data_IF_990350140326
#
_entry.id   IF_990350140326
#
_cell.length_a   1.000
_cell.length_b   1.000
_cell.length_c   1.000
_cell.angle_alpha   90.00
_cell.angle_beta   90.00
_cell.angle_gamma   90.00
#
_symmetry.space_group_name_H-M   'P 1'
#
loop_
_entity.id
_entity.type
_entity.pdbx_description
1 polymer ?
#
# COMPACT_ATOMS: atom_id res chain seq x y z
N UNK A 1 -5.93 -40.56 -7.98
CA UNK A 1 -5.08 -39.64 -8.40
C UNK A 1 -5.47 -38.23 -8.91
N UNK A 2 -5.20 -37.35 -7.70
CA UNK A 2 -6.22 -36.28 -7.40
C UNK A 2 -5.77 -35.21 -8.22
N UNK A 3 -7.22 -34.48 -9.10
CA UNK A 3 -7.16 -33.60 -9.86
C UNK A 3 -7.18 -32.09 -9.50
N UNK A 4 -6.06 -31.04 -9.72
CA UNK A 4 -6.11 -30.26 -9.10
C UNK A 4 -7.49 -29.27 -9.19
N UNK A 5 -7.62 -28.93 -8.01
CA UNK A 5 -9.55 -28.25 -8.26
C UNK A 5 -9.29 -26.88 -8.61
N UNK A 6 -9.72 -26.19 -8.98
CA UNK A 6 -9.23 -24.81 -10.04
C UNK A 6 -10.25 -24.10 -8.50
N UNK A 7 -8.80 -23.36 -7.80
CA UNK A 7 -9.63 -22.34 -6.98
C UNK A 7 -10.20 -20.75 -7.36
N UNK A 8 -11.24 -21.00 -7.41
CA UNK A 8 -12.05 -19.42 -7.48
C UNK A 8 -11.07 -18.23 -7.66
N UNK A 9 -10.89 -17.30 -8.47
CA UNK A 9 -10.19 -16.50 -8.43
C UNK A 9 -10.45 -14.84 -7.80
N UNK A 10 -10.13 -14.94 -6.80
CA UNK A 10 -10.47 -13.81 -5.88
C UNK A 10 -9.68 -12.77 -6.95
N UNK A 11 -10.82 -12.37 -7.70
CA UNK A 11 -10.23 -10.92 -8.42
C UNK A 11 -10.00 -9.49 -7.26
N UNK A 12 -8.73 -9.35 -6.49
CA UNK A 12 -8.79 -8.47 -5.80
C UNK A 12 -9.14 -6.96 -6.63
N UNK A 13 -9.91 -6.60 -6.68
CA UNK A 13 -10.51 -5.10 -7.06
C UNK A 13 -9.70 -4.37 -6.79
N UNK A 14 -8.43 -4.35 -7.41
CA UNK A 14 -7.36 -3.27 -7.56
C UNK A 14 -8.20 -2.00 -7.36
N UNK A 15 -8.55 -1.36 -6.57
CA UNK A 15 -9.07 0.08 -6.35
C UNK A 15 -7.59 0.70 -7.55
N UNK A 16 -8.41 1.60 -8.56
CA UNK A 16 -7.35 1.62 -9.49
C UNK A 16 -6.29 2.23 -8.74
N UNK A 17 -5.14 2.07 -8.75
CA UNK A 17 -3.55 2.37 -8.30
C UNK A 17 -3.52 3.68 -9.04
N UNK A 18 -3.90 4.68 -8.89
CA UNK A 18 -3.71 6.16 -9.08
C UNK A 18 -1.59 5.87 -9.64
N UNK A 19 -1.44 5.81 -10.48
CA UNK A 19 0.11 5.80 -10.61
C UNK A 19 0.09 7.42 -10.32
N UNK A 20 0.89 8.12 -9.30
CA UNK A 20 1.20 9.06 -9.17
C UNK A 20 2.04 9.29 -11.04
N UNK A 21 1.31 9.56 -11.70
CA UNK A 21 2.17 10.40 -12.97
C UNK A 21 2.28 11.99 -12.91
N UNK A 22 3.09 12.05 -11.89
CA UNK A 22 3.70 13.18 -11.36
C UNK A 22 4.72 14.06 -12.59
N UNK A 23 4.14 14.10 -13.49
CA UNK A 23 4.50 14.60 -14.94
C UNK A 23 4.31 16.42 -14.44
N UNK A 24 5.09 17.26 -13.75
CA UNK A 24 4.37 18.78 -13.15
C UNK A 24 5.86 18.89 -13.00
N UNK A 25 6.30 19.72 -13.97
CA UNK A 25 8.00 20.00 -14.35
C UNK A 25 7.79 21.38 -13.42
N UNK A 26 8.36 20.87 -12.19
CA UNK A 26 8.23 21.91 -10.57
C UNK A 26 9.55 21.82 -10.45
N UNK A 27 10.60 22.47 -10.21
CA UNK A 27 11.53 22.52 -9.45
C UNK A 27 11.78 22.12 -8.47
N UNK A 28 10.86 22.37 -7.59
CA UNK A 28 10.99 22.02 -6.32
C UNK A 28 10.85 20.54 -5.58
N UNK A 29 10.90 19.47 -6.47
CA UNK A 29 10.23 18.11 -6.02
C UNK A 29 11.96 18.07 -5.79
N UNK A 30 12.75 18.41 -4.81
CA UNK A 30 14.06 17.47 -4.54
C UNK A 30 15.00 15.94 -4.29
N UNK A 31 13.68 15.02 -3.90
CA UNK A 31 14.10 14.24 -3.41
C UNK A 31 13.15 13.18 -4.68
N UNK A 32 13.99 12.26 -5.17
CA UNK A 32 13.65 11.47 -6.44
C UNK A 32 14.15 9.96 -5.74
N UNK A 33 13.00 8.82 -5.74
CA UNK A 33 13.57 7.68 -5.68
C UNK A 33 14.59 6.88 -6.41
N UNK A 34 15.35 5.90 -5.76
CA UNK A 34 16.59 5.39 -6.46
C UNK A 34 16.16 4.19 -7.19
N UNK A 35 14.69 3.71 -7.49
CA UNK A 35 14.16 2.50 -7.46
C UNK A 35 13.05 2.63 -8.61
N UNK A 36 12.80 3.49 -9.03
CA UNK A 36 11.92 4.32 -9.61
C UNK A 36 11.38 5.90 -10.07
N UNK A 37 10.86 6.37 -11.08
CA UNK A 37 11.49 7.89 -11.15
C UNK A 37 10.17 8.46 -10.31
N UNK A 38 9.39 8.26 -9.44
CA UNK A 38 8.59 8.95 -8.54
C UNK A 38 9.85 10.07 -7.99
N UNK A 39 9.36 11.25 -7.87
CA UNK A 39 9.65 12.49 -7.23
C UNK A 39 9.16 13.32 -6.01
N UNK A 40 9.46 13.47 -5.29
CA UNK A 40 8.36 14.24 -3.85
C UNK A 40 9.34 15.58 -3.71
N UNK A 41 8.62 16.44 -2.67
CA UNK A 41 8.71 17.63 -2.45
C UNK A 41 9.89 17.71 -0.77
N UNK A 42 9.52 16.88 0.12
CA UNK A 42 9.65 16.25 1.11
C UNK A 42 9.97 14.74 0.76
N UNK A 43 11.58 14.31 1.57
CA UNK A 43 12.42 13.50 1.84
C UNK A 43 11.32 12.56 2.84
N UNK A 44 10.03 12.77 3.84
CA UNK A 44 9.42 12.30 4.68
C UNK A 44 8.40 10.85 3.41
N UNK A 45 8.21 11.81 2.52
CA UNK A 45 7.35 11.54 1.05
C UNK A 45 8.05 10.41 0.39
N UNK A 46 9.20 10.58 0.32
CA UNK A 46 10.21 9.83 -0.29
C UNK A 46 10.31 8.13 0.06
N UNK A 47 10.35 8.88 1.81
CA UNK A 47 11.09 7.17 2.40
C UNK A 47 9.95 6.42 2.57
N UNK A 48 8.17 7.28 2.98
CA UNK A 48 6.79 6.31 2.90
C UNK A 48 7.09 5.66 1.72
N UNK A 49 7.55 6.30 0.38
CA UNK A 49 7.27 5.59 -0.97
C UNK A 49 7.82 4.36 -1.06
N UNK A 50 9.29 4.66 -0.52
CA UNK A 50 10.41 3.48 -0.64
C UNK A 50 9.36 2.39 0.22
N UNK A 51 8.87 2.91 1.35
CA UNK A 51 8.80 1.85 2.60
C UNK A 51 7.40 0.87 1.72
N UNK A 52 6.66 1.40 1.11
CA UNK A 52 5.43 0.98 0.73
C UNK A 52 5.19 0.40 -0.71
N UNK A 53 5.92 0.79 -1.60
CA UNK A 53 5.86 0.55 -2.91
C UNK A 53 7.50 -0.56 -2.92
N UNK A 54 8.28 -0.39 -2.93
CA UNK A 54 9.61 -1.11 -2.62
C UNK A 54 10.00 -2.40 -1.74
N UNK A 55 9.56 -1.84 -0.59
CA UNK A 55 9.50 -2.65 0.64
C UNK A 55 8.31 -3.39 0.74
N UNK A 56 8.51 -5.37 0.71
CA UNK A 56 7.71 -5.63 1.05
C UNK A 56 7.32 -5.81 2.76
N UNK A 57 7.96 -5.09 3.28
CA UNK A 57 7.67 -4.47 4.55
C UNK A 57 5.53 -4.36 4.82
N UNK A 58 4.52 -5.22 5.06
CA UNK A 58 3.04 -4.91 5.38
C UNK A 58 3.01 -4.62 6.35
N UNK A 59 2.26 -3.56 7.25
CA UNK A 59 1.55 -4.26 8.78
C UNK A 59 0.60 -5.10 8.10
N UNK A 60 0.37 -6.04 9.30
CA UNK A 60 -0.31 -7.13 9.38
C UNK A 60 -1.52 -6.82 10.05
N UNK A 61 -2.97 -6.50 9.74
CA UNK A 61 -4.15 -6.75 10.91
C UNK A 61 -4.08 -8.01 12.25
N UNK A 62 -3.84 -7.19 13.01
CA UNK A 62 -4.35 -8.29 14.30
C UNK A 62 -5.37 -8.92 14.61
N UNK A 63 -6.22 -8.46 14.07
CA UNK A 63 -7.57 -8.84 14.47
C UNK A 63 -7.96 -9.88 13.60
N UNK A 64 -8.14 -11.00 14.71
CA UNK A 64 -8.25 -12.92 14.05
C UNK A 64 -9.36 -12.47 12.56
N UNK A 65 -9.29 -13.36 11.77
CA UNK A 65 -10.36 -13.59 10.76
C UNK A 65 -10.44 -12.32 9.89
N UNK A 66 -9.41 -11.29 10.17
CA UNK A 66 -9.36 -9.67 9.06
C UNK A 66 -8.30 -9.92 8.13
N UNK A 67 -6.90 -10.83 8.33
CA UNK A 67 -5.82 -10.95 7.27
C UNK A 67 -5.75 -9.64 6.42
N UNK A 68 -6.09 -8.53 6.82
CA UNK A 68 -5.67 -7.64 6.06
C UNK A 68 -4.27 -7.10 6.10
N UNK A 69 -3.91 -6.39 5.24
CA UNK A 69 -1.57 -5.65 5.10
C UNK A 69 -2.24 -4.40 4.77
N UNK A 70 -1.30 -3.63 5.12
CA UNK A 70 -1.34 -2.00 5.20
C UNK A 70 0.12 -1.56 5.21
N UNK A 71 0.30 -1.29 3.96
CA UNK A 71 2.10 -0.73 3.77
C UNK A 71 1.75 0.39 5.31
N UNK A 72 1.28 1.04 5.68
CA UNK A 72 1.40 2.24 6.64
C UNK A 72 0.41 1.96 7.84
N UNK A 73 1.12 2.34 9.36
CA UNK A 73 0.64 2.34 10.19
C UNK A 73 -0.64 3.23 10.34
N UNK A 74 -0.83 4.29 9.94
CA UNK A 74 -1.78 5.53 10.47
C UNK A 74 -3.12 4.92 9.49
N UNK A 75 -2.70 3.81 8.29
CA UNK A 75 -3.97 3.09 8.01
C UNK A 75 -4.21 1.83 8.66
N UNK A 76 -3.71 1.33 9.07
CA UNK A 76 -3.80 0.08 10.14
C UNK A 76 -4.59 0.56 11.27
N UNK A 77 -4.10 1.30 11.71
CA UNK A 77 -5.10 2.27 12.98
C UNK A 77 -6.05 2.76 12.54
N UNK A 78 -6.30 3.52 11.48
CA UNK A 78 -7.68 3.68 11.14
C UNK A 78 -8.57 2.52 10.43
N UNK A 79 -8.29 1.10 10.40
CA UNK A 79 -8.97 0.56 10.13
C UNK A 79 -9.00 -0.68 11.50
N UNK A 80 -8.47 -0.49 12.31
CA UNK A 80 -8.48 -1.04 13.74
C UNK A 80 -10.26 -0.25 14.06
N UNK A 81 -9.88 0.80 13.86
CA UNK A 81 -11.49 1.37 14.08
C UNK A 81 -13.59 0.95 13.90
N UNK A 82 -12.48 0.23 12.23
CA UNK A 82 -13.47 -0.38 11.35
C UNK A 82 -14.00 -1.98 12.61
N UNK A 83 -13.61 -2.52 13.28
CA UNK A 83 -13.26 -3.74 13.94
C UNK A 83 -14.01 -3.33 15.28
N UNK A 84 -14.12 -2.17 16.22
CA UNK A 84 -14.77 -1.50 17.09
C UNK A 84 -15.93 -1.06 16.78
N UNK A 85 -16.20 -0.61 15.35
CA UNK A 85 -17.95 -0.15 15.21
C UNK A 85 -18.83 -1.15 14.89
N UNK A 86 -19.19 -2.03 16.08
CA UNK A 86 -19.88 -3.14 16.84
C UNK A 86 -20.15 -3.01 18.03
N UNK A 87 -20.68 -2.19 18.79
CA UNK A 87 -21.14 -2.46 20.08
C UNK A 87 -22.85 -2.58 19.76
#
# INVERSE_FOLDING_TARGET
MDLPVPVPGLTKKTRGRKVPTTTSEDSTRKWKCSECEARFVRFEHLKRHTRSIHTDEKLVCPHLGCGRTFSRNDNLKSHMRSHRAKI
#
